data_IF_645163228021
#
_entry.id   IF_645163228021
#
_cell.length_a   1.000
_cell.length_b   1.000
_cell.length_c   1.000
_cell.angle_alpha   90.00
_cell.angle_beta   90.00
_cell.angle_gamma   90.00
#
_symmetry.space_group_name_H-M   'P 1'
#
loop_
_entity.id
_entity.type
_entity.pdbx_description
1 polymer ?
#
# COMPACT_ATOMS: atom_id res chain seq x y z
N UNK A 1 2.22 33.10 17.24
CA UNK A 1 1.34 33.39 16.41
C UNK A 1 0.26 31.81 16.87
N UNK A 2 -1.34 31.54 16.39
CA UNK A 2 -1.65 30.37 16.85
C UNK A 2 -1.20 28.84 15.93
N UNK A 3 -0.85 27.98 15.82
CA UNK A 3 -0.31 27.16 14.98
C UNK A 3 -1.96 27.01 14.39
N UNK A 4 -1.18 26.71 13.12
CA UNK A 4 -2.49 26.76 12.36
C UNK A 4 -3.32 25.09 12.20
N UNK A 5 -3.72 24.36 12.50
CA UNK A 5 -4.12 22.94 12.27
C UNK A 5 -4.28 22.43 10.87
N UNK A 6 -3.42 21.78 10.44
CA UNK A 6 -4.24 21.07 8.93
C UNK A 6 -5.16 20.02 8.94
N UNK A 7 -6.01 20.15 8.48
CA UNK A 7 -6.98 18.73 8.18
C UNK A 7 -6.49 17.77 7.77
N UNK A 8 -6.26 17.02 8.05
CA UNK A 8 -5.83 15.81 7.22
C UNK A 8 -6.74 15.57 6.27
N UNK A 9 -8.11 15.53 6.32
CA UNK A 9 -8.67 15.22 4.89
C UNK A 9 -8.37 16.12 3.92
N UNK A 10 -8.45 17.48 4.59
CA UNK A 10 -7.49 18.56 3.47
C UNK A 10 -6.59 18.30 2.38
N UNK A 11 -5.30 17.82 4.05
CA UNK A 11 -3.83 17.03 3.19
C UNK A 11 -3.86 16.13 2.19
N UNK A 12 -4.98 14.83 2.37
CA UNK A 12 -5.02 13.96 1.59
C UNK A 12 -5.59 14.61 -0.24
N UNK A 13 -6.75 15.23 -0.01
CA UNK A 13 -7.27 15.96 -0.99
C UNK A 13 -6.33 16.49 -1.82
N UNK A 14 -5.43 17.36 -1.21
CA UNK A 14 -4.68 18.41 -1.77
C UNK A 14 -3.68 17.57 -2.73
N UNK A 15 -2.91 16.57 -1.97
CA UNK A 15 -1.74 15.55 -2.17
C UNK A 15 -2.48 14.85 -3.81
N UNK A 16 -3.69 14.15 -3.45
CA UNK A 16 -4.45 13.59 -4.79
C UNK A 16 -4.46 14.68 -6.00
N UNK A 17 -4.42 15.66 -5.51
CA UNK A 17 -4.91 16.33 -7.00
C UNK A 17 -3.58 16.57 -7.49
N UNK A 18 -2.31 17.00 -6.62
CA UNK A 18 -1.16 17.39 -6.56
C UNK A 18 -0.48 15.72 -7.71
N UNK A 19 -0.68 15.09 -7.07
CA UNK A 19 -0.09 14.02 -7.67
C UNK A 19 -0.81 13.07 -8.91
N UNK A 20 -1.73 13.08 -9.44
CA UNK A 20 -2.93 13.12 -10.28
C UNK A 20 -2.84 14.39 -11.42
N UNK A 21 -1.72 15.60 -11.10
CA UNK A 21 -1.91 16.50 -12.10
C UNK A 21 -1.57 16.44 -13.37
N UNK A 22 -0.76 15.89 -13.29
CA UNK A 22 0.11 15.10 -14.58
C UNK A 22 0.68 13.90 -14.81
N UNK A 23 1.09 13.37 -15.93
CA UNK A 23 1.86 12.22 -15.84
C UNK A 23 3.36 12.15 -15.03
N UNK A 24 4.02 13.72 -15.08
CA UNK A 24 5.19 13.52 -14.36
C UNK A 24 5.59 13.88 -12.84
N UNK A 25 3.87 14.31 -12.28
CA UNK A 25 3.68 14.51 -10.76
C UNK A 25 3.34 12.63 -10.06
N UNK A 26 2.67 11.62 -10.83
CA UNK A 26 2.63 10.73 -10.85
C UNK A 26 3.65 9.46 -10.77
N UNK A 27 4.44 9.86 -11.99
CA UNK A 27 5.67 9.14 -12.01
C UNK A 27 6.60 9.65 -10.97
N UNK A 28 6.96 10.83 -10.35
CA UNK A 28 7.49 11.40 -8.93
C UNK A 28 6.93 10.89 -7.78
N UNK A 29 5.50 10.67 -7.57
CA UNK A 29 5.30 9.78 -6.27
C UNK A 29 5.09 8.62 -6.56
N UNK A 30 5.12 7.88 -7.72
CA UNK A 30 5.61 5.87 -7.65
C UNK A 30 6.97 6.12 -7.66
N UNK A 31 7.79 7.00 -7.95
CA UNK A 31 9.45 6.60 -6.99
C UNK A 31 9.75 6.64 -5.75
N UNK A 32 8.99 7.76 -5.22
CA UNK A 32 8.61 7.50 -3.55
C UNK A 32 7.93 5.89 -3.27
N UNK A 33 6.77 5.98 -3.54
CA UNK A 33 5.90 4.66 -3.68
C UNK A 33 6.82 2.89 -3.77
N UNK A 34 8.01 3.04 -4.80
CA UNK A 34 8.72 2.08 -5.05
C UNK A 34 9.87 2.22 -4.07
N UNK A 35 9.94 2.80 -3.49
CA UNK A 35 11.32 2.99 -2.25
C UNK A 35 10.16 2.41 -0.71
N UNK A 36 8.77 3.02 -0.84
CA UNK A 36 8.32 2.90 0.45
C UNK A 36 6.93 1.52 0.35
N UNK A 37 7.76 0.76 -0.26
CA UNK A 37 6.47 -0.55 -1.17
C UNK A 37 5.97 -0.91 0.10
N UNK A 38 6.30 -1.20 1.74
CA UNK A 38 5.87 -1.17 3.01
C UNK A 38 4.94 -1.30 2.93
N UNK A 39 4.76 0.12 2.72
CA UNK A 39 3.77 0.87 3.17
C UNK A 39 2.26 0.72 2.64
N UNK A 40 1.28 0.67 3.11
CA UNK A 40 -0.15 0.92 2.27
C UNK A 40 -0.38 2.08 1.29
N UNK A 41 -1.03 2.53 0.19
CA UNK A 41 -1.24 3.75 -0.80
C UNK A 41 -1.44 4.98 0.36
N UNK A 42 -2.26 5.27 1.41
CA UNK A 42 -2.26 5.93 2.30
C UNK A 42 -1.04 6.55 2.84
N UNK A 43 -0.60 5.55 3.03
CA UNK A 43 0.88 5.89 4.08
C UNK A 43 1.78 6.69 3.67
N UNK A 44 2.17 6.04 1.90
CA UNK A 44 2.59 6.18 1.02
C UNK A 44 2.44 7.73 0.35
N UNK A 45 0.91 8.52 0.23
CA UNK A 45 0.54 9.38 -0.17
C UNK A 45 0.71 10.43 1.09
N UNK A 46 0.36 10.04 2.26
CA UNK A 46 0.42 10.94 3.17
C UNK A 46 2.03 11.46 3.53
N UNK A 47 3.09 10.00 3.45
CA UNK A 47 4.73 10.44 3.40
C UNK A 47 4.85 11.08 2.55
N UNK A 48 4.65 10.78 1.04
CA UNK A 48 4.69 11.99 -0.13
C UNK A 48 4.41 13.61 0.09
N UNK A 49 3.30 13.45 0.31
CA UNK A 49 3.05 14.88 0.88
C UNK A 49 3.64 15.39 2.01
N UNK A 50 4.17 14.85 2.44
CA UNK A 50 5.28 15.52 3.91
C UNK A 50 6.73 15.64 3.62
N UNK A 51 7.56 14.93 2.90
CA UNK A 51 8.63 13.97 2.84
C UNK A 51 8.52 13.67 1.74
N UNK A 52 8.66 14.29 0.39
CA UNK A 52 8.65 13.17 -0.93
C UNK A 52 9.65 12.47 -1.40
N UNK A 53 11.42 12.86 -0.55
CA UNK A 53 12.25 12.32 -0.57
C UNK A 53 12.81 11.30 0.14
N UNK A 54 11.46 11.16 0.95
CA UNK A 54 12.01 9.69 2.41
C UNK A 54 12.27 8.19 1.55
N UNK A 55 12.93 7.18 2.72
CA UNK A 55 13.54 6.90 1.66
C UNK A 55 13.72 5.12 2.83
N UNK A 56 13.61 5.33 4.18
CA UNK A 56 13.52 4.25 4.85
C UNK A 56 12.89 4.70 6.12
N UNK A 57 11.38 4.70 6.40
CA UNK A 57 10.33 5.84 7.47
C UNK A 57 10.23 3.95 8.29
N UNK A 58 10.31 4.99 9.63
CA UNK A 58 9.81 4.17 10.69
C UNK A 58 9.10 4.72 12.14
N UNK A 59 8.57 4.33 12.82
CA UNK A 59 8.74 4.78 14.37
C UNK A 59 9.47 5.13 15.14
N UNK A 60 9.41 6.11 16.32
CA UNK A 60 10.74 6.05 17.49
C UNK A 60 10.95 4.62 17.80
N UNK A 61 10.04 4.10 17.55
CA UNK A 61 9.91 2.83 18.93
C UNK A 61 11.01 1.99 17.88
N UNK A 62 10.86 1.77 16.89
CA UNK A 62 11.35 0.73 16.17
C UNK A 62 13.17 1.19 15.71
N UNK A 63 12.95 2.60 15.69
CA UNK A 63 14.49 3.30 15.14
C UNK A 63 15.55 2.96 16.81
N UNK A 64 14.37 3.34 17.78
CA UNK A 64 15.27 2.97 19.50
C UNK A 64 15.43 1.47 19.83
N UNK A 65 14.42 0.85 19.58
CA UNK A 65 14.36 -0.51 20.23
C UNK A 65 15.06 -1.15 19.24
N UNK A 66 14.87 -1.54 18.26
CA UNK A 66 15.13 -2.23 17.21
C UNK A 66 16.45 -1.98 16.49
N UNK A 67 16.65 -0.57 15.77
CA UNK A 67 17.63 -0.66 15.11
C UNK A 67 18.85 0.48 15.80
N UNK A 68 18.52 0.39 17.56
CA UNK A 68 19.52 1.23 17.72
C UNK A 68 19.76 2.55 17.57
N UNK A 69 19.20 3.12 16.92
CA UNK A 69 19.15 4.43 16.35
C UNK A 69 18.30 5.73 16.93
N UNK A 70 18.67 7.04 17.23
CA UNK A 70 18.24 8.03 17.92
C UNK A 70 17.96 8.92 17.19
N UNK A 71 16.06 9.67 17.52
CA UNK A 71 15.53 10.77 16.24
C UNK A 71 16.71 11.92 16.55
N UNK A 72 17.37 12.89 15.64
CA UNK A 72 18.53 13.43 15.82
C UNK A 72 17.44 15.07 16.40
N UNK A 73 17.74 15.48 17.25
CA UNK A 73 17.22 16.81 17.79
C UNK A 73 16.53 17.78 17.07
N UNK A 74 15.36 18.41 17.23
CA UNK A 74 14.36 19.33 15.96
C UNK A 74 14.18 18.64 15.15
N UNK A 75 14.24 17.22 14.77
CA UNK A 75 13.66 16.31 13.65
C UNK A 75 12.15 16.84 13.26
N UNK A 76 11.55 16.64 12.31
CA UNK A 76 10.69 16.98 11.97
C UNK A 76 9.89 15.39 11.24
N UNK A 77 8.71 15.03 12.55
CA UNK A 77 7.91 13.43 12.00
C UNK A 77 7.14 14.15 11.06
N UNK A 78 6.70 12.77 10.57
CA UNK A 78 5.40 12.18 9.71
C UNK A 78 4.14 12.07 10.41
N UNK A 79 3.37 12.69 10.29
CA UNK A 79 1.60 12.27 10.49
C UNK A 79 1.49 11.05 9.73
N UNK A 80 0.65 9.75 10.56
CA UNK A 80 0.08 8.70 9.57
C UNK A 80 -0.68 8.84 10.01
N UNK A 81 -1.91 8.40 9.58
CA UNK A 81 -3.12 7.54 10.20
C UNK A 81 -3.12 6.02 10.69
N UNK A 82 -3.31 6.17 11.86
CA UNK A 82 -3.42 4.56 12.59
C UNK A 82 -4.40 4.29 12.87
N UNK A 83 -5.23 3.40 12.05
CA UNK A 83 -6.09 2.19 11.90
C UNK A 83 -6.33 0.82 12.81
N UNK A 84 -4.77 0.28 13.13
CA UNK A 84 -4.34 -0.60 13.39
C UNK A 84 -4.85 -0.65 15.34
N UNK A 85 -3.86 0.25 15.60
CA UNK A 85 -4.08 0.06 17.13
C UNK A 85 -5.35 0.16 18.07
N UNK A 86 -5.98 -0.10 17.62
CA UNK A 86 -7.66 -0.12 18.32
C UNK A 86 -8.74 0.12 17.43
N UNK A 87 -10.17 0.24 18.54
CA UNK A 87 -11.09 0.10 17.37
C UNK A 87 -11.47 1.27 16.87
N UNK A 88 -10.84 2.58 17.31
CA UNK A 88 -10.87 4.04 16.46
C UNK A 88 -9.53 4.19 15.91
N UNK A 89 -9.59 5.46 14.47
CA UNK A 89 -8.81 6.20 14.04
C UNK A 89 -7.70 7.16 14.81
N UNK A 90 -6.74 6.88 14.75
CA UNK A 90 -6.07 8.13 15.70
C UNK A 90 -4.61 8.33 14.85
N UNK A 91 -3.81 9.32 14.71
CA UNK A 91 -2.76 10.08 14.85
C UNK A 91 -1.35 8.64 14.92
N UNK A 92 -0.28 8.65 14.19
CA UNK A 92 1.04 8.07 14.49
C UNK A 92 2.25 8.83 13.68
N UNK A 93 3.26 8.77 14.66
CA UNK A 93 4.37 9.91 13.56
C UNK A 93 5.02 8.73 13.63
N UNK A 94 6.09 8.91 12.27
CA UNK A 94 7.62 8.29 12.16
C UNK A 94 8.19 8.99 11.02
N UNK A 95 9.48 8.21 11.64
CA UNK A 95 10.83 9.63 10.91
C UNK A 95 11.88 8.82 9.73
N UNK A 96 12.37 9.69 9.28
CA UNK A 96 12.84 8.92 8.22
C UNK A 96 14.34 8.91 8.78
N UNK A 97 15.09 7.63 8.07
CA UNK A 97 16.71 7.29 8.41
C UNK A 97 17.46 8.59 8.58
N UNK A 98 17.22 9.52 8.05
CA UNK A 98 18.11 10.49 7.61
C UNK A 98 17.81 11.44 9.15
N UNK A 99 16.71 10.95 9.52
CA UNK A 99 16.11 12.13 11.10
C UNK A 99 17.01 11.11 12.69
N UNK A 100 17.77 10.51 11.81
CA UNK A 100 18.32 9.14 12.77
C UNK A 100 19.93 9.32 12.96
N UNK A 101 20.20 9.19 13.82
CA UNK A 101 22.21 8.91 14.33
C UNK A 101 22.17 7.32 14.98
N UNK A 102 23.48 6.86 14.94
CA UNK A 102 23.47 5.53 15.08
C UNK A 102 24.16 5.44 16.86
N UNK A 103 23.36 4.81 17.73
CA UNK A 103 24.17 4.65 18.83
C UNK A 103 25.61 4.02 18.32
N UNK A 104 26.72 4.12 19.27
CA UNK A 104 27.86 3.80 18.99
C UNK A 104 28.03 1.95 19.35
N UNK A 105 28.92 1.50 18.49
CA UNK A 105 28.79 -0.11 18.40
C UNK A 105 27.01 -1.10 18.31
N UNK A 106 26.19 -0.32 18.41
CA UNK A 106 24.98 -1.08 18.65
C UNK A 106 24.02 -0.46 17.21
N UNK A 107 24.40 0.23 16.84
CA UNK A 107 23.33 0.78 15.73
C UNK A 107 23.24 0.26 14.52
N UNK A 108 22.20 0.26 13.80
CA UNK A 108 22.08 -0.58 12.44
C UNK A 108 21.56 0.25 11.67
N UNK A 109 21.78 -0.42 10.14
CA UNK A 109 21.31 0.50 9.17
C UNK A 109 19.73 -0.25 8.91
N UNK A 110 19.38 0.04 7.87
CA UNK A 110 18.12 -0.17 7.41
C UNK A 110 18.49 -1.33 6.06
N UNK A 111 18.32 -2.73 6.38
CA UNK A 111 18.07 -3.62 5.65
C UNK A 111 17.32 -3.14 3.83
N UNK A 112 17.85 -1.94 3.27
CA UNK A 112 17.91 -2.34 2.04
C UNK A 112 18.08 -2.35 1.24
N UNK A 113 17.66 -3.75 0.78
CA UNK A 113 18.14 -4.30 -0.98
C UNK A 113 18.59 -4.07 -2.20
N UNK A 114 19.56 -4.26 -2.63
CA UNK A 114 19.87 -3.17 -4.32
C UNK A 114 20.50 -4.44 -4.19
N UNK A 115 19.82 -4.83 -6.03
CA UNK A 115 20.14 -5.69 -6.78
C UNK A 115 21.06 -5.11 -7.88
N UNK A 116 22.36 -6.10 -7.29
CA UNK A 116 23.26 -5.83 -8.39
C UNK A 116 22.89 -6.03 -9.65
N UNK A 117 23.74 -5.85 -11.02
CA UNK A 117 23.70 -5.72 -12.10
C UNK A 117 23.83 -7.79 -13.06
N UNK A 118 24.88 -7.91 -11.98
CA UNK A 118 25.29 -9.50 -12.09
C UNK A 118 24.01 -10.41 -11.75
N UNK A 119 23.04 -9.87 -10.85
CA UNK A 119 22.26 -10.65 -10.35
C UNK A 119 21.00 -10.57 -10.69
N UNK A 120 20.79 -9.70 -12.18
CA UNK A 120 19.08 -9.26 -12.44
C UNK A 120 18.34 -10.41 -13.36
N UNK A 121 19.66 -11.74 -13.92
CA UNK A 121 18.98 -12.79 -14.51
C UNK A 121 18.41 -13.84 -13.12
N UNK A 122 18.92 -14.11 -12.31
CA UNK A 122 18.73 -14.85 -11.38
C UNK A 122 17.53 -14.48 -10.74
N UNK A 123 17.32 -13.18 -10.73
CA UNK A 123 15.93 -12.25 -10.43
C UNK A 123 14.61 -12.59 -10.85
N UNK A 124 15.41 -12.82 -12.09
CA UNK A 124 14.25 -13.05 -13.98
C UNK A 124 13.96 -14.54 -13.58
N UNK A 125 15.00 -15.61 -13.57
CA UNK A 125 14.88 -16.85 -13.30
C UNK A 125 13.95 -17.37 -12.18
N UNK A 126 14.66 -16.60 -10.98
CA UNK A 126 13.50 -16.99 -9.70
C UNK A 126 12.21 -16.24 -10.19
N UNK A 127 11.55 -15.50 -10.78
CA UNK A 127 10.38 -14.69 -10.82
C UNK A 127 9.67 -15.95 -11.76
N UNK A 128 10.52 -16.21 -12.50
CA UNK A 128 9.88 -17.07 -13.91
C UNK A 128 9.27 -17.91 -12.94
N UNK A 129 10.19 -18.64 -12.38
CA UNK A 129 9.61 -20.03 -11.31
C UNK A 129 8.80 -19.86 -10.07
N UNK A 130 8.72 -18.58 -9.53
CA UNK A 130 7.74 -18.76 -8.12
C UNK A 130 6.57 -18.10 -8.85
N UNK A 131 6.75 -17.38 -10.01
CA UNK A 131 5.19 -17.16 -10.38
C UNK A 131 4.62 -17.73 -11.83
N UNK A 132 5.37 -19.00 -11.70
CA UNK A 132 4.96 -19.51 -13.56
C UNK A 132 4.82 -18.90 -14.58
N UNK A 133 5.73 -17.85 -14.83
CA UNK A 133 5.66 -16.94 -16.00
C UNK A 133 6.10 -17.71 -17.32
N UNK A 134 5.69 -17.28 -18.45
CA UNK A 134 6.51 -17.87 -19.41
C UNK A 134 8.06 -17.40 -19.76
N UNK A 135 8.70 -18.43 -20.17
CA UNK A 135 10.58 -17.94 -20.27
C UNK A 135 10.37 -16.89 -21.71
N UNK A 136 10.92 -15.37 -20.89
CA UNK A 136 11.01 -14.34 -21.71
C UNK A 136 12.56 -14.14 -22.09
N UNK A 137 12.78 -14.04 -23.20
CA UNK A 137 14.03 -13.44 -23.77
C UNK A 137 14.55 -12.30 -22.97
N UNK A 138 13.61 -11.72 -22.95
CA UNK A 138 13.99 -9.68 -22.61
C UNK A 138 13.93 -9.47 -21.62
N UNK A 139 14.44 -10.91 -20.92
CA UNK A 139 15.55 -10.63 -18.83
C UNK A 139 14.79 -9.86 -18.00
N UNK A 140 15.33 -9.49 -17.04
CA UNK A 140 14.38 -8.74 -15.75
C UNK A 140 13.11 -8.07 -16.21
N UNK A 141 13.42 -7.11 -17.04
CA UNK A 141 12.53 -5.90 -16.94
C UNK A 141 11.25 -6.58 -17.89
N UNK A 142 11.24 -7.42 -18.74
CA UNK A 142 10.38 -7.89 -19.00
C UNK A 142 9.59 -9.12 -18.41
N UNK A 143 10.45 -9.67 -17.33
CA UNK A 143 9.72 -10.74 -16.35
C UNK A 143 8.92 -9.92 -15.31
N UNK A 144 9.48 -8.55 -15.10
CA UNK A 144 8.59 -7.90 -13.95
C UNK A 144 7.51 -7.10 -14.75
N UNK A 145 7.62 -6.93 -15.81
CA UNK A 145 6.40 -6.96 -17.05
C UNK A 145 5.22 -7.46 -16.73
N UNK A 146 5.50 -9.19 -17.16
CA UNK A 146 4.80 -10.12 -17.21
C UNK A 146 4.36 -10.55 -15.70
N UNK A 147 4.96 -10.43 -14.95
CA UNK A 147 4.40 -10.35 -13.46
C UNK A 147 3.59 -9.18 -13.30
N UNK A 148 3.64 -7.98 -13.86
CA UNK A 148 2.67 -6.93 -13.52
C UNK A 148 1.06 -7.29 -14.47
N UNK A 149 1.84 -7.58 -15.53
CA UNK A 149 0.26 -8.20 -16.05
C UNK A 149 -0.60 -9.30 -15.63
N UNK A 150 -0.09 -10.86 -15.38
CA UNK A 150 -0.61 -11.81 -14.87
C UNK A 150 -1.08 -11.38 -13.56
N UNK A 151 -0.51 -10.62 -12.49
CA UNK A 151 -0.98 -10.48 -11.43
C UNK A 151 -1.94 -9.16 -11.71
N UNK A 152 -2.70 -8.25 -12.10
CA UNK A 152 -3.25 -7.36 -12.67
C UNK A 152 -4.11 -7.92 -13.58
N UNK A 153 -4.67 -8.94 -13.91
CA UNK A 153 -5.91 -9.67 -14.75
C UNK A 153 -6.40 -10.73 -13.53
N UNK A 154 -5.39 -11.06 -12.17
CA UNK A 154 -6.96 -11.66 -11.35
C UNK A 154 -7.09 -10.51 -10.53
N UNK A 155 -6.44 -9.39 -10.29
CA UNK A 155 -7.26 -8.02 -9.83
C UNK A 155 -8.28 -7.28 -10.29
N UNK A 156 -7.85 -7.48 -11.69
CA UNK A 156 -8.99 -6.58 -12.82
C UNK A 156 -10.35 -6.35 -12.42
N UNK A 157 -11.39 -7.67 -12.33
CA UNK A 157 -12.18 -7.41 -12.08
C UNK A 157 -12.55 -7.19 -10.60
N UNK A 158 -12.38 -6.94 -9.60
CA UNK A 158 -12.79 -6.79 -8.36
C UNK A 158 -12.60 -5.04 -7.97
N UNK A 159 -11.66 -4.78 -8.82
CA UNK A 159 -11.32 -3.82 -8.99
C UNK A 159 -11.79 -2.90 -9.68
N UNK A 160 -12.45 -3.23 -10.71
CA UNK A 160 -13.55 -2.53 -11.60
C UNK A 160 -14.60 -2.08 -11.12
N UNK A 161 -15.38 -3.26 -10.27
CA UNK A 161 -16.89 -3.67 -9.19
C UNK A 161 -16.25 -2.26 -8.66
N UNK A 162 -15.26 -1.77 -7.72
CA UNK A 162 -15.08 -1.07 -6.58
C UNK A 162 -14.88 0.34 -7.44
N UNK A 163 -14.53 0.58 -8.43
CA UNK A 163 -14.00 1.37 -8.85
C UNK A 163 -15.53 2.33 -9.71
N UNK A 164 -16.23 1.25 -10.25
CA UNK A 164 -17.48 1.84 -10.99
C UNK A 164 -18.88 2.34 -9.67
N UNK A 165 -17.96 1.90 -8.49
CA UNK A 165 -19.32 2.37 -7.56
C UNK A 165 -19.04 3.83 -6.91
N UNK A 166 -17.74 4.07 -7.32
CA UNK A 166 -17.11 5.42 -6.85
C UNK A 166 -16.94 6.43 -8.23
N UNK A 167 -17.48 6.32 -9.49
CA UNK A 167 -17.45 6.94 -11.05
C UNK A 167 -18.42 8.36 -10.71
N UNK A 168 -19.14 8.00 -10.25
CA UNK A 168 -20.23 9.45 -10.38
C UNK A 168 -19.97 11.22 -9.91
N UNK A 169 -19.99 12.01 -10.55
CA UNK A 169 -19.36 13.15 -10.33
C UNK A 169 -17.29 13.49 -10.18
N UNK A 170 -16.89 12.48 -11.47
CA UNK A 170 -15.63 12.13 -12.06
C UNK A 170 -15.56 12.34 -13.09
N UNK A 171 -14.83 12.62 -14.12
CA UNK A 171 -14.18 12.54 -15.43
C UNK A 171 -14.64 10.79 -16.24
N UNK A 172 -14.09 10.04 -15.13
CA UNK A 172 -14.79 8.81 -15.29
C UNK A 172 -16.31 8.35 -15.87
N UNK A 173 -17.12 9.16 -15.44
CA UNK A 173 -18.56 8.82 -15.45
C UNK A 173 -19.08 9.37 -16.86
N UNK A 174 -18.42 10.11 -17.80
CA UNK A 174 -18.38 10.42 -19.22
C UNK A 174 -18.01 9.10 -19.92
N UNK A 175 -17.04 8.28 -19.68
CA UNK A 175 -16.41 7.27 -20.27
C UNK A 175 -17.45 6.19 -20.20
N UNK A 176 -17.60 5.48 -21.54
CA UNK A 176 -18.45 3.73 -20.79
C UNK A 176 -17.41 3.18 -20.74
N UNK A 177 -18.33 1.76 -20.17
CA UNK A 177 -17.71 0.78 -19.31
C UNK A 177 -16.05 0.42 -19.75
N UNK A 178 -16.47 0.06 -20.76
CA UNK A 178 -15.20 -0.69 -21.80
C UNK A 178 -14.09 0.20 -21.79
N UNK A 179 -13.78 1.77 -22.41
CA UNK A 179 -12.83 2.97 -22.01
C UNK A 179 -12.54 2.79 -20.69
N UNK A 180 -13.34 2.77 -19.46
CA UNK A 180 -13.19 2.97 -18.52
C UNK A 180 -12.10 1.97 -17.71
N UNK A 181 -12.70 0.50 -18.53
CA UNK A 181 -11.78 -0.92 -18.21
C UNK A 181 -10.66 -0.38 -18.63
N UNK A 182 -10.08 -0.12 -20.49
CA UNK A 182 -8.87 0.30 -21.21
C UNK A 182 -8.19 0.97 -20.41
N UNK A 183 -8.49 2.60 -19.38
CA UNK A 183 -7.66 3.79 -18.78
C UNK A 183 -7.36 2.63 -17.59
N UNK A 184 -8.25 2.13 -16.78
CA UNK A 184 -8.02 1.81 -15.59
C UNK A 184 -6.95 0.70 -15.69
N UNK A 185 -6.85 -0.54 -16.69
CA UNK A 185 -5.81 -1.56 -16.52
C UNK A 185 -4.45 -0.86 -17.47
N UNK A 186 -4.57 -0.46 -18.15
CA UNK A 186 -3.69 -0.06 -18.52
C UNK A 186 -2.74 1.16 -17.80
N UNK A 187 -3.07 1.88 -17.10
CA UNK A 187 -2.46 3.20 -15.94
C UNK A 187 -2.09 2.35 -14.62
N UNK A 188 -2.78 1.06 -14.35
CA UNK A 188 -2.42 0.44 -13.23
C UNK A 188 -1.86 -0.50 -13.86
N UNK A 189 -0.94 -0.98 -14.67
CA UNK A 189 -0.51 -2.03 -15.32
C UNK A 189 1.24 -1.24 -15.23
N UNK A 190 0.89 -0.16 -16.16
CA UNK A 190 2.55 0.58 -16.61
C UNK A 190 2.80 1.31 -14.87
N UNK A 191 1.79 1.53 -13.70
CA UNK A 191 2.65 1.88 -12.48
C UNK A 191 2.86 1.16 -11.83
N UNK A 192 2.46 -0.20 -11.98
CA UNK A 192 3.15 -1.59 -11.28
C UNK A 192 4.24 -1.56 -11.74
N UNK A 193 4.48 -1.65 -12.84
CA UNK A 193 5.56 -2.06 -14.00
C UNK A 193 6.48 -0.96 -13.37
N UNK A 194 6.14 0.63 -13.35
CA UNK A 194 7.20 1.62 -13.34
C UNK A 194 7.71 1.56 -11.53
N UNK A 195 6.74 0.44 -10.47
CA UNK A 195 7.06 0.46 -9.47
C UNK A 195 8.18 -0.82 -8.54
N UNK A 196 7.99 -1.60 -9.95
CA UNK A 196 9.12 -2.79 -9.99
C UNK A 196 10.02 -2.57 -10.56
N UNK A 197 10.40 -1.93 -11.46
CA UNK A 197 11.09 -1.36 -12.55
C UNK A 197 12.74 -0.76 -11.50
N UNK A 198 11.66 0.36 -10.71
CA UNK A 198 12.73 1.51 -10.26
C UNK A 198 12.65 1.12 -8.65
N UNK A 199 12.22 -0.03 -8.07
CA UNK A 199 12.66 -0.76 -6.90
C UNK A 199 13.87 -1.54 -7.06
N UNK A 200 14.11 -2.19 -8.56
CA UNK A 200 15.10 -3.06 -9.11
C UNK A 200 16.05 -2.19 -9.36
N UNK A 201 16.25 -1.20 -9.85
CA UNK A 201 17.47 -0.11 -9.80
C UNK A 201 17.42 -0.11 -11.59
N UNK A 202 16.45 -0.96 -12.06
CA UNK A 202 16.65 -0.27 -13.87
C UNK A 202 16.06 0.92 -14.13
N UNK A 203 16.80 1.49 -15.45
CA UNK A 203 16.32 2.57 -15.95
C UNK A 203 14.77 2.73 -16.42
N UNK A 204 13.81 3.18 -15.77
CA UNK A 204 12.48 3.82 -16.22
C UNK A 204 12.38 3.65 -17.27
N UNK A 205 13.07 4.98 -17.80
CA UNK A 205 13.16 5.64 -19.37
C UNK A 205 13.24 4.82 -20.32
N UNK A 206 14.03 3.72 -20.04
CA UNK A 206 14.25 2.90 -21.70
C UNK A 206 13.00 1.94 -21.64
N UNK A 207 11.97 1.94 -20.87
CA UNK A 207 10.55 1.52 -20.57
C UNK A 207 9.50 2.03 -21.15
N UNK A 208 9.37 3.52 -19.88
CA UNK A 208 7.91 4.23 -19.57
C UNK A 208 8.74 5.28 -20.35
N UNK A 209 7.67 5.91 -20.60
CA UNK A 209 7.65 7.37 -20.31
C UNK A 209 6.18 8.20 -19.73
N UNK A 210 6.21 9.57 -20.38
CA UNK A 210 5.02 10.09 -19.30
C UNK A 210 3.95 9.98 -20.52
N UNK A 211 3.53 9.80 -21.67
CA UNK A 211 2.59 9.02 -22.98
C UNK A 211 1.90 7.85 -22.07
N UNK A 212 2.35 7.22 -21.44
CA UNK A 212 2.16 5.70 -20.65
C UNK A 212 1.08 5.90 -19.46
N UNK A 213 1.45 7.37 -19.40
CA UNK A 213 0.90 7.56 -18.06
C UNK A 213 -0.55 8.73 -18.17
N UNK A 214 -0.68 9.23 -19.85
CA UNK A 214 -1.51 9.98 -19.95
C UNK A 214 -3.35 10.80 -19.60
N UNK A 215 -3.72 9.24 -18.80
CA UNK A 215 -5.08 9.14 -18.54
C UNK A 215 -4.58 9.61 -16.93
N UNK A 216 -3.97 9.66 -16.07
CA UNK A 216 -4.01 9.91 -14.76
C UNK A 216 -4.56 11.07 -14.40
N UNK A 217 -4.68 12.26 -15.25
CA UNK A 217 -5.88 13.54 -14.95
C UNK A 217 -6.79 12.82 -14.78
N UNK A 218 -7.40 12.29 -15.23
CA UNK A 218 -8.90 11.41 -14.96
C UNK A 218 -8.98 10.92 -13.90
N UNK A 219 -7.66 10.50 -13.03
CA UNK A 219 -7.86 9.96 -11.58
C UNK A 219 -7.49 11.18 -10.31
N UNK A 220 -7.79 12.29 -10.99
CA UNK A 220 -7.44 13.62 -9.55
C UNK A 220 -8.16 13.59 -8.95
N UNK A 221 -9.26 12.76 -8.81
CA UNK A 221 -10.05 12.75 -7.13
C UNK A 221 -9.60 11.51 -6.27
N UNK A 222 -9.49 12.35 -5.03
CA UNK A 222 -9.31 10.87 -3.95
C UNK A 222 -9.70 9.45 -3.92
N UNK A 223 -11.09 9.71 -4.13
CA UNK A 223 -11.94 8.69 -4.37
C UNK A 223 -11.19 7.72 -5.42
N UNK A 224 -11.06 8.17 -6.82
CA UNK A 224 -11.12 7.15 -7.85
C UNK A 224 -9.10 6.80 -7.94
N UNK A 225 -8.55 7.91 -7.50
CA UNK A 225 -6.68 7.90 -7.07
C UNK A 225 -6.84 6.82 -6.37
N UNK A 226 -7.04 6.41 -4.73
CA UNK A 226 -7.54 5.61 -4.09
C UNK A 226 -7.70 4.18 -4.89
N UNK A 227 -8.35 4.18 -5.59
CA UNK A 227 -8.62 2.66 -6.30
C UNK A 227 -7.54 2.73 -7.30
N UNK A 228 -6.75 3.45 -8.07
CA UNK A 228 -5.94 2.87 -8.47
C UNK A 228 -5.00 2.28 -8.00
N UNK A 229 -4.52 3.45 -6.71
CA UNK A 229 -3.13 3.38 -6.18
C UNK A 229 -2.86 2.20 -4.76
N UNK A 230 -4.35 1.79 -4.58
CA UNK A 230 -4.70 0.57 -3.80
C UNK A 230 -3.84 -0.41 -4.65
N UNK A 231 -4.66 -0.50 -5.75
CA UNK A 231 -4.11 -1.91 -6.08
C UNK A 231 -2.93 -2.01 -7.29
N UNK A 232 -2.34 -1.04 -7.27
CA UNK A 232 -0.66 -0.73 -7.54
C UNK A 232 0.04 -1.02 -6.30
N UNK A 233 -0.38 -1.15 -4.95
CA UNK A 233 0.34 -1.09 -3.81
C UNK A 233 0.27 -2.61 -3.45
N UNK A 234 -0.78 -2.80 -3.45
CA UNK A 234 -1.33 -4.57 -3.45
C UNK A 234 -0.67 -5.57 -4.00
N UNK A 235 -0.51 -5.22 -5.99
CA UNK A 235 0.05 -6.17 -6.81
C UNK A 235 1.58 -5.66 -6.15
N UNK A 236 2.38 -5.03 -6.75
CA UNK A 236 3.38 -4.66 -6.35
C UNK A 236 4.47 -5.02 -5.17
N UNK A 237 3.71 -4.91 -3.72
CA UNK A 237 4.06 -4.96 -2.55
C UNK A 237 4.86 -6.91 -2.29
N UNK A 238 4.07 -7.47 -2.59
CA UNK A 238 4.28 -8.93 -2.72
C UNK A 238 5.30 -9.25 -3.45
N UNK A 239 5.16 -8.86 -4.68
CA UNK A 239 6.66 -9.21 -6.05
C UNK A 239 7.95 -8.84 -5.25
N UNK A 240 7.56 -7.31 -4.59
CA UNK A 240 8.98 -6.54 -4.14
C UNK A 240 9.96 -7.22 -2.89
N UNK A 241 8.39 -7.65 -2.10
CA UNK A 241 8.18 -8.70 -0.75
C UNK A 241 8.97 -9.86 -1.43
N UNK A 242 9.14 -10.59 -2.42
CA UNK A 242 10.15 -11.93 -2.44
C UNK A 242 11.03 -11.12 -3.09
N UNK A 243 11.25 -10.77 -4.17
CA UNK A 243 12.58 -9.93 -4.62
C UNK A 243 13.53 -10.19 -3.52
N UNK A 244 13.03 -9.24 -2.66
CA UNK A 244 13.65 -8.53 -1.09
C UNK A 244 14.08 -9.89 -0.65
N UNK A 245 13.44 -10.49 -0.40
CA UNK A 245 14.06 -12.24 0.55
C UNK A 245 14.87 -12.77 -0.22
N UNK A 246 14.97 -12.93 -1.60
CA UNK A 246 15.34 -13.70 -2.31
C UNK A 246 16.66 -12.83 -2.05
N UNK A 247 16.91 -11.22 -2.89
CA UNK A 247 18.29 -11.12 -2.71
C UNK A 247 18.89 -10.59 -1.41
N UNK A 248 18.28 -10.55 -0.07
CA UNK A 248 19.02 -10.92 0.81
C UNK A 248 19.39 -11.88 1.42
N UNK A 249 18.81 -13.54 1.14
CA UNK A 249 19.08 -14.47 1.51
C UNK A 249 20.17 -15.74 0.97
N UNK A 250 19.54 -15.38 -0.32
CA UNK A 250 19.83 -16.53 -1.78
C UNK A 250 21.16 -15.93 -3.02
N UNK A 251 20.80 -14.60 -3.30
CA UNK A 251 21.71 -14.35 -4.61
C UNK A 251 22.79 -14.41 -4.20
N UNK A 252 23.48 -14.11 -3.23
CA UNK A 252 24.76 -13.81 -3.08
C UNK A 252 25.89 -15.31 -3.06
N UNK A 253 24.76 -16.60 -3.07
CA UNK A 253 25.06 -17.50 -2.74
C UNK A 253 24.97 -18.44 -3.99
N UNK A 254 24.08 -18.02 -4.84
CA UNK A 254 23.67 -18.61 -5.86
C UNK A 254 24.83 -17.37 -7.23
N UNK A 255 25.28 -16.40 -7.34
CA UNK A 255 26.09 -15.78 -7.84
C UNK A 255 27.48 -16.36 -7.46
N UNK A 256 27.80 -16.99 -6.37
CA UNK A 256 29.06 -17.78 -5.95
C UNK A 256 28.80 -19.19 -7.01
N UNK A 257 27.89 -19.56 -7.28
CA UNK A 257 27.71 -20.74 -8.00
C UNK A 257 27.86 -20.62 -9.14
N UNK A 258 27.27 -19.76 -9.93
CA UNK A 258 27.62 -19.18 -11.02
C UNK A 258 28.92 -18.71 -11.37
N UNK A 259 29.59 -18.49 -10.50
CA UNK A 259 31.04 -17.64 -10.74
C UNK A 259 31.73 -18.93 -10.70
N UNK A 260 31.69 -20.06 -9.89
CA UNK A 260 32.57 -21.19 -9.84
C UNK A 260 31.93 -22.02 -10.93
N UNK A 261 31.15 -22.53 -11.97
CA UNK A 261 30.76 -22.85 -13.27
C UNK A 261 31.15 -22.15 -14.44
N UNK A 262 31.12 -21.10 -14.29
CA UNK A 262 31.98 -20.09 -15.40
C UNK A 262 33.43 -20.05 -14.99
N UNK A 263 33.95 -20.67 -13.87
CA UNK A 263 35.43 -20.52 -13.80
C UNK A 263 35.83 -22.19 -14.55
N UNK A 264 34.77 -23.24 -14.22
CA UNK A 264 35.01 -24.49 -14.67
C UNK A 264 34.87 -24.38 -16.18
N UNK A 265 33.47 -23.95 -16.58
CA UNK A 265 33.77 -23.47 -18.12
C UNK A 265 34.65 -22.71 -18.62
N UNK A 266 35.00 -21.77 -18.47
CA UNK A 266 36.70 -20.83 -18.52
C UNK A 266 37.56 -21.19 -18.41
N UNK A 267 38.17 -22.53 -17.70
CA UNK A 267 39.08 -23.21 -17.34
C UNK A 267 38.97 -24.77 -18.58
N UNK A 268 37.47 -25.06 -18.75
CA UNK A 268 38.09 -25.78 -20.25
C UNK A 268 37.68 -25.47 -21.74
N UNK A 269 37.27 -24.17 -21.70
CA UNK A 269 37.32 -23.40 -22.55
C UNK A 269 38.80 -22.54 -23.25
N UNK A 270 39.68 -22.17 -21.45
CA UNK A 270 40.64 -21.66 -21.66
C UNK A 270 41.80 -22.23 -22.52
N UNK A 271 41.44 -23.62 -22.72
CA UNK A 271 42.34 -24.32 -23.04
C UNK A 271 42.16 -24.46 -24.53
N UNK A 272 41.13 -23.33 -25.01
CA UNK A 272 40.90 -22.80 -26.62
C UNK A 272 41.87 -21.86 -27.06
N UNK A 273 41.29 -20.84 -26.30
CA UNK A 273 41.41 -18.95 -26.78
C UNK A 273 42.37 -18.30 -25.45
N UNK A 274 43.14 -17.50 -25.86
CA UNK A 274 43.91 -16.17 -25.42
C UNK A 274 43.46 -15.10 -26.09
N UNK A 275 43.08 -13.76 -25.05
CA UNK A 275 42.98 -12.73 -25.52
C UNK A 275 41.85 -11.74 -25.67
N UNK A 276 41.26 -10.60 -25.37
CA UNK A 276 41.83 -9.41 -25.12
C UNK A 276 40.30 -8.72 -24.48
N UNK A 277 41.39 -7.69 -23.40
CA UNK A 277 40.57 -6.48 -23.26
C UNK A 277 39.33 -5.32 -23.42
N UNK A 278 39.04 -4.90 -22.77
CA UNK A 278 38.71 -3.85 -21.67
C UNK A 278 37.88 -2.57 -21.90
N UNK A 279 37.45 -2.56 -20.64
CA UNK A 279 36.90 -0.71 -19.86
C UNK A 279 36.25 0.45 -20.69
N UNK A 280 34.86 0.77 -19.89
CA UNK A 280 35.38 2.04 -19.35
C UNK A 280 33.66 1.87 -18.90
N UNK A 281 33.67 2.57 -17.27
CA UNK A 281 33.11 3.20 -16.69
C UNK A 281 32.89 4.60 -16.56
N UNK A 282 31.34 5.24 -16.51
CA UNK A 282 31.49 6.26 -16.63
C UNK A 282 30.45 6.96 -15.67
N UNK A 283 30.49 7.71 -14.75
CA UNK A 283 29.27 8.18 -13.80
C UNK A 283 28.09 9.10 -14.51
N UNK A 284 27.54 9.05 -13.97
CA UNK A 284 26.24 10.99 -14.38
C UNK A 284 25.87 10.97 -12.77
N UNK A 285 26.62 11.93 -12.46
CA UNK A 285 25.35 13.12 -10.95
C UNK A 285 23.97 12.79 -11.28
N UNK A 286 22.93 12.90 -11.34
CA UNK A 286 21.87 13.46 -10.91
C UNK A 286 21.36 14.93 -10.70
N UNK A 287 21.41 15.54 -11.39
CA UNK A 287 20.91 16.82 -10.37
C UNK A 287 19.25 17.32 -10.26
N UNK A 288 19.64 16.46 -8.17
CA UNK A 288 17.89 17.16 -7.78
C UNK A 288 17.59 18.26 -7.79
N UNK A 289 16.48 18.67 -8.65
CA UNK A 289 15.38 20.12 -8.34
C UNK A 289 14.49 19.90 -6.82
N UNK A 290 15.20 20.83 -6.14
CA UNK A 290 14.50 20.80 -4.84
C UNK A 290 12.90 20.99 -5.18
N UNK A 291 11.50 20.46 -4.80
CA UNK A 291 10.48 20.36 -4.66
C UNK A 291 10.15 20.99 -3.40
N UNK A 292 9.27 21.95 -3.89
CA UNK A 292 8.56 22.78 -2.83
C UNK A 292 7.48 21.60 -2.16
N UNK A 293 8.31 21.74 -1.18
CA UNK A 293 7.47 21.46 0.35
C UNK A 293 6.55 22.28 0.62
N UNK A 294 4.99 21.30 0.92
CA UNK A 294 3.95 21.99 1.49
C UNK A 294 3.78 22.55 2.90
N UNK A 295 3.41 23.91 2.92
CA UNK A 295 3.50 24.55 4.37
C UNK A 295 2.51 23.94 4.96
N UNK A 296 3.04 23.03 6.06
CA UNK A 296 2.67 22.69 7.44
C UNK A 296 3.64 22.99 8.19
N UNK A 297 2.62 23.74 9.57
CA UNK A 297 2.90 24.16 10.35
C UNK A 297 3.51 22.82 11.91
N UNK A 298 4.68 23.15 12.65
CA UNK A 298 5.08 21.64 13.82
C UNK A 298 5.33 22.37 14.63
N UNK A 299 4.24 21.74 15.90
CA UNK A 299 4.53 21.83 17.07
C UNK A 299 6.22 20.90 17.96
N UNK A 300 6.87 21.48 18.91
CA UNK A 300 7.25 20.96 19.74
C UNK A 300 7.01 19.59 20.36
N UNK A 301 7.86 18.97 20.32
CA UNK A 301 7.34 17.43 20.91
C UNK A 301 8.27 17.00 21.97
N UNK A 302 8.58 16.83 23.18
CA UNK A 302 9.93 16.82 23.60
C UNK A 302 11.17 17.50 23.06
N UNK A 303 12.30 16.49 21.91
CA UNK A 303 13.43 16.56 21.51
C UNK A 303 13.04 17.01 20.07
N UNK A 304 11.80 16.14 19.46
CA UNK A 304 11.22 16.22 18.38
C UNK A 304 10.14 17.59 17.80
N UNK A 305 9.89 17.77 16.78
CA UNK A 305 9.19 18.20 16.20
C UNK A 305 8.36 17.51 15.55
N UNK A 306 6.59 17.43 15.67
CA UNK A 306 5.22 16.88 14.97
C UNK A 306 4.80 18.04 14.17
N UNK A 307 3.87 17.29 12.81
CA UNK A 307 3.44 18.00 12.26
C UNK A 307 1.72 18.88 12.84
N UNK A 308 1.34 19.92 12.84
CA UNK A 308 0.15 20.21 13.44
C UNK A 308 -0.60 19.81 12.16
N UNK A 309 -1.06 18.63 12.71
CA UNK A 309 -2.75 17.95 11.78
C UNK A 309 -3.41 17.34 12.50
N UNK A 310 -4.75 17.25 12.13
CA UNK A 310 -5.39 16.94 12.77
C UNK A 310 -6.29 15.86 12.38
N UNK A 311 -6.88 15.13 13.24
CA UNK A 311 -8.07 13.95 12.90
C UNK A 311 -9.44 14.50 13.06
N UNK A 312 -10.36 14.82 12.74
CA UNK A 312 -11.62 14.63 12.80
C UNK A 312 -11.85 13.32 13.61
N UNK A 313 -12.20 13.76 15.03
CA UNK A 313 -12.77 12.86 16.24
C UNK A 313 -14.41 12.27 16.27
N UNK A 314 -14.41 11.16 15.29
CA UNK A 314 -15.53 10.47 15.56
C UNK A 314 -16.48 10.66 17.08
N UNK A 315 -17.35 11.13 17.52
CA UNK A 315 -18.48 10.59 18.77
C UNK A 315 -19.02 9.20 18.58
N UNK A 316 -18.94 8.30 19.77
CA UNK A 316 -19.42 7.00 19.98
C UNK A 316 -18.14 5.71 19.78
N UNK A 317 -19.04 4.90 20.06
CA UNK A 317 -17.75 3.42 20.17
C UNK A 317 -18.68 2.56 18.71
N UNK A 318 -17.35 1.64 18.04
CA UNK A 318 -18.08 1.07 17.37
C UNK A 318 -17.96 0.07 17.80
N UNK A 319 -19.20 -1.14 17.69
CA UNK A 319 -19.67 -2.58 18.31
C UNK A 319 -19.39 -3.29 17.80
N UNK A 320 -19.56 -4.79 17.93
CA UNK A 320 -19.24 -5.86 17.58
C UNK A 320 -19.38 -5.80 15.72
N UNK A 321 -20.63 -5.78 15.76
CA UNK A 321 -20.52 -5.29 14.06
C UNK A 321 -20.01 -4.27 13.41
N UNK A 322 -19.45 -3.22 13.63
CA UNK A 322 -18.80 -2.23 13.27
C UNK A 322 -17.01 -2.75 12.63
N UNK A 323 -16.81 -3.77 13.93
CA UNK A 323 -15.29 -4.07 13.96
C UNK A 323 -15.37 -5.55 12.96
N UNK A 324 -16.93 -6.00 12.88
CA UNK A 324 -16.61 -7.42 11.65
C UNK A 324 -16.13 -6.38 10.87
N UNK A 325 -16.79 -5.25 10.21
CA UNK A 325 -17.45 -4.48 8.86
C UNK A 325 -15.59 -4.30 8.48
N UNK A 326 -14.82 -3.82 9.78
CA UNK A 326 -13.25 -3.23 9.45
C UNK A 326 -12.92 -4.17 9.18
N UNK A 327 -12.72 -5.46 9.87
CA UNK A 327 -12.12 -7.03 9.33
C UNK A 327 -12.27 -6.99 7.97
N UNK A 328 -13.60 -7.46 7.22
CA UNK A 328 -13.87 -7.54 6.45
C UNK A 328 -13.28 -6.85 5.33
N UNK A 329 -13.31 -5.46 5.11
CA UNK A 329 -13.35 -4.20 4.37
C UNK A 329 -11.38 -4.66 4.17
N UNK A 330 -11.04 -4.44 5.35
CA UNK A 330 -9.55 -4.08 5.68
C UNK A 330 -8.54 -6.12 4.18
N UNK A 331 -9.60 -6.74 4.55
CA UNK A 331 -9.30 -8.09 3.91
C UNK A 331 -9.62 -8.40 2.40
N UNK A 332 -10.42 -7.67 1.95
CA UNK A 332 -11.33 -8.31 1.06
C UNK A 332 -11.58 -7.22 0.03
N UNK A 333 -11.90 -5.68 1.04
CA UNK A 333 -12.22 -4.81 0.15
C UNK A 333 -11.03 -3.67 0.26
N UNK A 334 -10.01 -3.66 0.25
CA UNK A 334 -8.71 -2.86 0.84
C UNK A 334 -8.62 -1.12 -0.24
N UNK A 335 -9.15 -1.18 -1.29
CA UNK A 335 -9.10 0.06 -1.84
C UNK A 335 -10.44 0.65 -1.06
N UNK A 336 -11.40 0.35 -1.20
CA UNK A 336 -12.44 0.76 -0.07
C UNK A 336 -12.33 1.52 1.38
N UNK A 337 -11.31 0.15 1.80
CA UNK A 337 -10.92 0.50 3.21
C UNK A 337 -10.07 1.44 3.39
N UNK A 338 -9.12 1.77 2.29
CA UNK A 338 -7.77 2.87 2.10
C UNK A 338 -8.60 4.33 1.51
N UNK A 339 -9.67 4.14 1.08
CA UNK A 339 -10.45 5.16 0.83
C UNK A 339 -11.33 5.99 1.62
N UNK A 340 -11.78 5.45 2.28
CA UNK A 340 -12.48 5.89 3.81
C UNK A 340 -11.47 5.99 4.78
N UNK A 341 -10.88 5.69 4.79
CA UNK A 341 -9.05 6.06 6.27
C UNK A 341 -8.73 7.81 5.26
N UNK A 342 -8.51 7.64 4.07
CA UNK A 342 -8.00 8.94 3.53
C UNK A 342 -8.81 9.91 3.90
N UNK A 343 -10.11 9.65 3.50
CA UNK A 343 -10.92 10.52 3.98
C UNK A 343 -11.85 10.92 5.31
N UNK A 344 -10.70 10.46 6.25
CA UNK A 344 -11.70 10.11 7.88
C UNK A 344 -13.02 9.94 8.14
N UNK A 345 -13.63 9.05 6.88
CA UNK A 345 -14.86 8.39 7.25
C UNK A 345 -15.10 7.10 7.91
N UNK A 346 -13.87 6.50 7.83
CA UNK A 346 -13.88 5.09 8.23
C UNK A 346 -14.63 4.63 9.77
N UNK A 347 -14.14 5.67 10.47
CA UNK A 347 -15.02 5.60 12.31
C UNK A 347 -16.70 5.56 12.12
N UNK A 348 -16.82 6.60 11.15
CA UNK A 348 -18.61 7.03 11.11
C UNK A 348 -19.66 5.98 10.12
N UNK A 349 -18.76 5.31 9.17
CA UNK A 349 -18.99 4.08 8.48
C UNK A 349 -19.09 3.16 9.30
N UNK A 350 -18.38 2.76 10.13
CA UNK A 350 -18.30 1.22 11.06
C UNK A 350 -19.48 1.47 12.02
N UNK A 351 -19.70 2.60 12.83
CA UNK A 351 -20.72 2.77 13.42
C UNK A 351 -22.31 2.80 12.89
N UNK A 352 -22.16 3.34 11.59
CA UNK A 352 -23.34 3.36 10.68
C UNK A 352 -23.70 1.98 10.27
N UNK A 353 -22.88 0.99 10.14
CA UNK A 353 -22.68 -0.27 10.12
C UNK A 353 -23.68 -0.60 11.05
N UNK A 354 -22.75 -0.71 12.06
CA UNK A 354 -22.73 -1.36 13.69
C UNK A 354 -24.31 -0.95 14.07
N UNK A 355 -25.02 -0.17 13.53
CA UNK A 355 -26.22 0.43 14.17
C UNK A 355 -27.22 0.09 13.26
N UNK A 356 -26.84 0.07 11.62
CA UNK A 356 -28.07 -0.57 11.33
C UNK A 356 -28.23 -2.08 11.12
N UNK A 357 -27.03 -3.12 11.80
CA UNK A 357 -26.81 -4.25 11.75
C UNK A 357 -27.68 -4.69 13.41
N UNK A 358 -27.35 -3.86 14.11
CA UNK A 358 -28.03 -4.24 15.02
C UNK A 358 -29.65 -3.93 15.26
N UNK A 359 -29.95 -2.99 13.87
CA UNK A 359 -31.42 -3.00 14.41
C UNK A 359 -32.44 -3.80 12.84
N UNK A 360 -31.39 -4.44 11.96
CA UNK A 360 -31.61 -5.40 11.11
C UNK A 360 -31.61 -6.79 12.23
N UNK A 361 -30.83 -6.91 13.26
CA UNK A 361 -30.98 -8.31 13.54
C UNK A 361 -32.51 -7.94 15.35
N UNK A 362 -32.73 -6.81 15.76
CA UNK A 362 -33.95 -6.48 15.88
C UNK A 362 -35.23 -7.13 15.63
N UNK A 363 -35.35 -6.36 14.48
CA UNK A 363 -36.05 -6.64 13.59
C UNK A 363 -36.39 -8.30 13.10
N UNK A 364 -35.20 -9.06 12.64
CA UNK A 364 -35.48 -10.48 12.37
C UNK A 364 -35.83 -11.49 13.46
N UNK A 365 -35.24 -10.80 14.66
CA UNK A 365 -35.74 -11.67 15.82
C UNK A 365 -37.23 -11.85 15.92
N UNK A 366 -37.48 -10.57 15.87
CA UNK A 366 -39.35 -10.05 16.03
C UNK A 366 -39.85 -11.14 15.18
N UNK A 367 -39.37 -11.26 13.69
CA UNK A 367 -40.17 -11.63 12.91
C UNK A 367 -39.97 -13.03 12.84
N UNK A 368 -39.28 -13.64 13.46
CA UNK A 368 -38.76 -15.47 13.54
C UNK A 368 -39.69 -15.24 14.78
N UNK A 369 -39.61 -14.89 15.50
CA UNK A 369 -40.71 -15.15 17.31
C UNK A 369 -42.13 -14.64 17.06
N UNK A 370 -42.39 -14.38 15.75
CA UNK A 370 -43.76 -14.30 15.46
C UNK A 370 -44.09 -15.82 14.74
N UNK A 371 -43.27 -16.51 14.07
CA UNK A 371 -43.04 -17.53 13.35
C UNK A 371 -43.32 -18.92 13.77
N UNK A 372 -42.47 -18.67 14.96
CA UNK A 372 -41.45 -19.48 16.35
C UNK A 372 -41.63 -19.21 17.42
N UNK A 373 -42.92 -18.84 17.91
CA UNK A 373 -42.68 -17.89 19.51
C UNK A 373 -42.41 -18.62 20.35
N UNK A 374 -41.89 -18.12 21.33
CA UNK A 374 -40.60 -19.04 22.58
C UNK A 374 -41.76 -19.28 23.36
N UNK A 375 -41.19 -20.77 23.98
CA UNK A 375 -41.70 -21.04 25.75
C UNK A 375 -42.07 -20.13 26.93
N UNK A 376 -42.72 -20.22 27.46
CA UNK A 376 -43.15 -19.60 28.53
C UNK A 376 -41.62 -19.69 29.42
N UNK A 377 -40.67 -18.46 29.52
CA UNK A 377 -40.15 -17.89 30.14
C UNK A 377 -40.15 -18.49 31.94
N UNK A 378 -41.16 -18.44 32.42
CA UNK A 378 -41.63 -18.70 33.71
C UNK A 378 -41.92 -20.29 34.13
N UNK A 379 -42.20 -21.08 32.98
CA UNK A 379 -42.48 -22.44 33.19
C UNK A 379 -41.57 -23.42 32.92
N UNK A 380 -40.05 -23.25 31.50
CA UNK A 380 -38.83 -23.85 31.49
C UNK A 380 -37.90 -22.34 31.00
N UNK A 381 -37.13 -21.62 31.98
CA UNK A 381 -35.78 -20.49 31.68
C UNK A 381 -34.99 -21.47 31.06
N UNK A 382 -34.69 -22.67 30.94
CA UNK A 382 -33.87 -23.28 29.92
C UNK A 382 -33.84 -23.22 28.35
N UNK A 383 -35.30 -23.83 28.48
CA UNK A 383 -35.93 -24.31 26.86
C UNK A 383 -36.16 -22.51 26.93
N UNK A 384 -36.21 -21.56 27.41
CA UNK A 384 -36.75 -20.10 26.52
C UNK A 384 -35.52 -19.64 26.34
N UNK A 385 -33.84 -19.42 27.15
CA UNK A 385 -33.05 -19.03 26.79
C UNK A 385 -32.28 -20.14 25.38
N UNK A 386 -32.47 -21.48 25.39
CA UNK A 386 -32.33 -21.61 24.52
C UNK A 386 -32.84 -21.22 22.71
N UNK A 387 -33.77 -21.79 22.77
CA UNK A 387 -34.84 -20.60 21.68
C UNK A 387 -33.97 -19.43 21.42
N UNK A 388 -34.20 -18.05 22.51
CA UNK A 388 -33.39 -16.97 22.21
C UNK A 388 -32.68 -17.04 21.43
N UNK A 389 -31.89 -18.13 22.03
CA UNK A 389 -30.24 -18.33 21.49
C UNK A 389 -30.05 -18.59 19.67
N UNK A 390 -30.94 -19.68 19.57
CA UNK A 390 -31.26 -20.08 18.30
C UNK A 390 -31.90 -19.08 17.57
N UNK A 391 -32.75 -18.58 17.89
CA UNK A 391 -33.25 -16.99 17.20
C UNK A 391 -32.63 -15.91 16.85
N UNK A 392 -31.82 -15.77 18.00
CA UNK A 392 -30.74 -14.81 17.43
C UNK A 392 -29.54 -15.14 16.94
N UNK A 393 -29.25 -16.18 16.68
CA UNK A 393 -27.90 -16.80 15.91
C UNK A 393 -28.22 -16.79 14.50
N UNK A 394 -29.67 -16.81 14.16
CA UNK A 394 -30.33 -17.29 12.99
C UNK A 394 -30.08 -15.62 12.41
N UNK A 395 -31.08 -14.87 13.04
CA UNK A 395 -31.39 -13.42 12.51
C UNK A 395 -29.40 -12.77 12.19
N UNK A 396 -28.43 -13.03 13.04
CA UNK A 396 -27.23 -12.42 13.24
C UNK A 396 -26.53 -13.27 11.66
N UNK A 397 -26.82 -15.08 11.33
CA UNK A 397 -26.01 -15.36 10.34
C UNK A 397 -26.65 -14.64 9.17
N UNK A 398 -27.95 -14.02 8.97
CA UNK A 398 -28.63 -13.41 7.89
C UNK A 398 -27.67 -11.95 7.79
N UNK A 399 -27.96 -11.21 8.79
CA UNK A 399 -27.23 -9.95 8.90
C UNK A 399 -25.77 -9.91 8.48
N UNK A 400 -25.14 -10.92 9.12
CA UNK A 400 -23.51 -10.88 8.36
C UNK A 400 -23.51 -11.19 7.25
N UNK A 401 -24.05 -12.01 6.37
CA UNK A 401 -24.16 -11.91 4.96
C UNK A 401 -24.86 -10.76 4.23
N UNK A 402 -26.16 -10.19 4.88
CA UNK A 402 -26.81 -9.08 4.27
C UNK A 402 -26.08 -7.74 4.20
N UNK A 403 -25.70 -7.72 5.26
CA UNK A 403 -24.52 -6.37 5.95
C UNK A 403 -23.46 -5.97 5.59
N UNK A 404 -22.26 -7.29 6.20
CA UNK A 404 -21.48 -7.19 6.84
C UNK A 404 -20.36 -7.29 5.58
N UNK A 405 -20.80 -8.64 5.03
CA UNK A 405 -20.39 -8.74 3.93
C UNK A 405 -20.57 -8.51 2.77
N UNK A 406 -21.42 -7.58 2.26
CA UNK A 406 -21.83 -6.86 0.93
C UNK A 406 -20.79 -5.74 0.77
#
# INVERSE_FOLDING_TARGET
MANKLYAMEQLTEEVAKDVAASPQEWMRFLNTASRLYKYTFPEQLLIYAQRPEATAVASMEIWNQKMYRWIKKGSKGIALIDNTSGPKTKLRYVFDVQDTYKVRNLGKDPQLWNLPVEGEHLVADYLQEQLSLEDTEGGLAESLHQAAKESMQEWLPDALEELRLDVTGTFLEELDEQNQEVEFRELMTNSVWYVLLNRCGLDVQEYLDAEDFRHITDFNQLKILGHLGSVVNEISRPVLMQIGRYVLNDLENDLKTVAKEKEVAYNEFNTLIRESNTDNTEDREEKRRKQTMREISYSQNGEYQIPDISLEETRGTIGKYGMMRKEYLRNHKVARFNILTLQNHLDSHLMEIDSQARQRVDNLMNELLERDPAPDKMADTMAWTRHMNQIKAQAEELVIQEIIYS
#
